data_IF_491379193154
#
_entry.id   IF_491379193154
#
_cell.length_a   1.000
_cell.length_b   1.000
_cell.length_c   1.000
_cell.angle_alpha   90.00
_cell.angle_beta   90.00
_cell.angle_gamma   90.00
#
_symmetry.space_group_name_H-M   'P 1'
#
loop_
_entity.id
_entity.type
_entity.pdbx_description
1 polymer ?
#
# COMPACT_ATOMS: atom_id res chain seq x y z
N UNK A 1 20.07 23.99 23.80
CA UNK A 1 18.97 24.44 24.74
C UNK A 1 18.07 25.65 23.77
N UNK A 2 17.31 25.04 22.88
CA UNK A 2 16.07 26.07 22.48
C UNK A 2 15.13 26.55 23.22
N UNK A 3 15.09 27.95 23.54
CA UNK A 3 14.15 28.74 24.25
C UNK A 3 12.75 28.16 23.33
N UNK A 4 11.82 28.04 23.42
CA UNK A 4 10.19 28.06 22.72
C UNK A 4 9.71 29.56 23.65
N UNK A 5 10.05 30.35 22.72
CA UNK A 5 8.80 31.68 23.06
C UNK A 5 7.37 31.41 22.44
N UNK A 6 6.07 31.18 23.52
CA UNK A 6 4.63 31.12 22.93
C UNK A 6 4.26 32.65 22.79
N UNK A 7 4.01 32.73 22.00
CA UNK A 7 3.63 34.94 21.66
C UNK A 7 2.00 34.49 21.31
N UNK A 8 1.10 35.35 22.09
CA UNK A 8 -0.09 35.62 22.47
C UNK A 8 -0.56 37.29 21.90
N UNK A 9 -1.01 37.60 20.62
CA UNK A 9 -1.15 38.97 20.52
C UNK A 9 -2.41 39.41 21.88
N UNK A 10 -2.11 40.41 22.71
CA UNK A 10 -3.28 40.98 23.63
C UNK A 10 -3.77 42.01 23.39
N UNK A 11 -4.93 42.62 23.54
CA UNK A 11 -5.32 44.43 23.48
C UNK A 11 -4.72 45.11 24.23
N UNK A 12 -4.77 44.46 25.56
CA UNK A 12 -3.60 45.01 26.85
C UNK A 12 -2.79 44.23 27.64
N UNK A 13 -1.89 44.84 28.36
CA UNK A 13 -1.40 43.85 28.99
C UNK A 13 -1.47 43.69 30.32
N UNK A 14 -2.09 42.52 30.86
CA UNK A 14 -2.63 42.69 32.38
C UNK A 14 -1.54 42.88 33.89
N UNK A 15 -1.95 43.71 34.10
CA UNK A 15 -1.60 44.48 35.19
C UNK A 15 -2.06 43.87 36.94
N UNK A 16 -1.29 43.98 37.69
CA UNK A 16 -1.67 44.06 39.08
C UNK A 16 -2.09 45.65 39.23
N UNK A 17 -2.94 45.59 40.40
CA UNK A 17 -3.27 46.85 41.07
C UNK A 17 -1.99 47.78 41.69
N UNK A 18 -0.73 47.58 41.69
CA UNK A 18 0.56 48.05 41.50
C UNK A 18 1.37 48.15 40.70
N UNK A 19 0.58 48.39 39.56
CA UNK A 19 1.01 48.97 38.07
C UNK A 19 1.65 47.91 37.30
N UNK A 20 2.07 46.89 38.19
CA UNK A 20 3.25 45.59 37.62
C UNK A 20 2.20 44.44 36.78
N UNK A 21 2.93 43.91 35.27
CA UNK A 21 3.15 42.88 35.06
C UNK A 21 2.59 41.97 35.94
N UNK A 22 1.25 41.12 35.26
CA UNK A 22 0.68 40.28 36.09
C UNK A 22 1.05 38.87 35.59
N UNK A 23 2.38 38.28 35.47
CA UNK A 23 2.75 37.07 35.36
C UNK A 23 1.62 35.73 35.00
N UNK A 24 1.16 35.58 36.45
CA UNK A 24 -0.04 33.99 36.11
C UNK A 24 -0.94 34.46 35.50
N UNK A 25 -1.55 35.37 35.16
CA UNK A 25 -2.41 35.98 33.97
C UNK A 25 -2.31 36.21 32.66
N UNK A 26 -0.73 36.28 32.36
CA UNK A 26 0.52 35.67 30.64
C UNK A 26 0.14 34.79 30.69
N UNK A 27 0.80 34.03 31.51
CA UNK A 27 0.78 32.44 31.49
C UNK A 27 -1.10 31.91 30.87
N UNK A 28 -1.66 31.99 31.74
CA UNK A 28 -3.15 31.29 31.56
C UNK A 28 -3.50 31.81 30.38
N UNK A 29 -3.67 33.38 29.73
CA UNK A 29 -3.83 33.57 28.00
C UNK A 29 -2.59 33.07 27.37
N UNK A 30 -1.87 32.61 27.63
CA UNK A 30 -0.89 31.98 26.43
C UNK A 30 -0.97 30.69 26.66
N UNK A 31 -1.73 29.66 28.02
CA UNK A 31 -2.23 28.44 27.82
C UNK A 31 -3.22 27.91 27.59
N UNK A 32 -3.99 29.32 27.24
CA UNK A 32 -5.69 29.14 26.71
C UNK A 32 -5.68 29.30 24.93
N UNK A 33 -4.63 30.26 24.26
CA UNK A 33 -4.84 30.31 23.06
C UNK A 33 -5.07 29.31 22.31
N UNK A 34 -6.13 29.74 21.56
CA UNK A 34 -6.84 28.83 20.37
C UNK A 34 -5.97 27.59 19.67
N UNK A 35 -6.35 25.98 20.08
CA UNK A 35 -5.82 24.91 18.92
C UNK A 35 -5.05 25.39 17.52
N UNK A 36 -6.00 26.25 16.91
CA UNK A 36 -5.87 26.60 15.76
C UNK A 36 -4.65 26.73 14.78
N UNK A 37 -3.53 27.00 15.96
CA UNK A 37 -2.08 26.69 15.43
C UNK A 37 -1.40 25.37 15.08
N UNK A 38 -1.55 24.38 16.42
CA UNK A 38 -1.15 23.04 15.75
C UNK A 38 -2.12 22.51 15.31
N UNK A 39 -3.26 22.58 14.81
CA UNK A 39 -4.18 22.08 13.79
C UNK A 39 -3.79 22.64 12.48
N UNK A 40 -3.10 24.01 12.07
CA UNK A 40 -3.24 24.54 11.16
C UNK A 40 -1.46 23.77 10.72
N UNK A 41 -0.46 23.29 11.33
CA UNK A 41 0.54 22.65 11.01
C UNK A 41 0.46 20.64 10.89
N UNK A 42 -0.79 20.82 11.12
CA UNK A 42 -1.16 19.18 10.99
C UNK A 42 -1.66 19.25 9.58
N UNK A 43 -2.82 19.95 9.26
CA UNK A 43 -3.21 20.07 8.02
C UNK A 43 -1.91 20.46 7.15
N UNK A 44 -1.49 21.61 7.28
CA UNK A 44 -0.42 21.71 6.34
C UNK A 44 0.91 20.46 5.83
N UNK A 45 0.75 20.00 7.06
CA UNK A 45 1.48 18.33 6.74
C UNK A 45 0.63 17.32 6.19
N UNK A 46 -0.28 17.55 6.08
CA UNK A 46 -1.25 16.48 5.66
C UNK A 46 -1.43 16.98 4.10
N UNK A 47 -1.40 18.56 3.53
CA UNK A 47 -1.39 18.94 2.41
C UNK A 47 -0.43 18.85 1.85
N UNK A 48 1.02 18.01 2.53
CA UNK A 48 2.49 18.65 1.60
C UNK A 48 2.33 17.37 1.20
N UNK A 49 1.69 16.25 2.21
CA UNK A 49 2.35 14.77 1.83
C UNK A 49 1.74 14.42 0.76
N UNK A 50 0.60 14.40 0.91
CA UNK A 50 -0.79 14.23 0.10
C UNK A 50 -0.69 15.15 -1.22
N UNK A 51 -0.37 15.92 -1.25
CA UNK A 51 0.34 17.11 -2.30
C UNK A 51 -1.23 17.62 -2.36
N UNK A 52 -2.57 18.08 -1.83
CA UNK A 52 -3.43 18.33 -1.36
C UNK A 52 -3.38 19.99 -0.75
N UNK A 53 -5.03 20.78 -1.45
CA UNK A 53 -4.58 22.20 -1.29
C UNK A 53 -5.17 22.03 0.42
N UNK A 54 -4.66 22.85 1.47
CA UNK A 54 -4.89 23.04 2.74
C UNK A 54 -6.27 23.37 3.53
N UNK A 55 -6.91 24.13 2.39
CA UNK A 55 -8.07 24.88 2.47
C UNK A 55 -9.56 24.15 2.13
N UNK A 56 -8.78 22.88 1.76
CA UNK A 56 -9.96 21.15 1.11
C UNK A 56 -9.87 20.13 2.10
N UNK A 57 -8.99 20.71 3.20
CA UNK A 57 -8.64 19.67 4.10
C UNK A 57 -9.32 19.74 5.52
N UNK A 58 -10.64 19.12 6.01
CA UNK A 58 -10.87 19.12 6.87
C UNK A 58 -10.38 18.46 8.23
N UNK A 59 -10.51 18.92 9.75
CA UNK A 59 -9.73 18.49 10.84
C UNK A 59 -10.78 17.32 10.99
N UNK A 60 -12.04 16.68 10.22
CA UNK A 60 -12.26 15.63 10.60
C UNK A 60 -12.00 14.01 9.52
N UNK A 61 -11.42 14.77 8.37
CA UNK A 61 -10.85 13.87 7.59
C UNK A 61 -9.82 13.08 8.05
N UNK A 62 -9.70 11.79 7.54
CA UNK A 62 -8.82 10.61 7.94
C UNK A 62 -7.79 10.66 6.53
N UNK A 63 -6.51 9.83 6.73
CA UNK A 63 -5.39 10.13 6.13
C UNK A 63 -6.12 9.11 5.10
N UNK A 64 -6.81 8.01 5.36
CA UNK A 64 -7.97 7.06 4.34
C UNK A 64 -8.40 7.87 2.94
N UNK A 65 -9.82 8.50 3.60
CA UNK A 65 -10.80 9.50 3.28
C UNK A 65 -10.08 10.49 2.25
N UNK A 66 -8.76 10.81 2.97
CA UNK A 66 -7.86 12.03 1.81
C UNK A 66 -7.23 11.30 0.51
N UNK A 67 -7.12 10.00 0.40
CA UNK A 67 -6.78 9.37 -0.61
C UNK A 67 -5.45 8.98 -0.56
N UNK A 68 -5.10 8.95 1.18
CA UNK A 68 -3.47 8.31 0.96
C UNK A 68 -3.09 6.70 0.45
N UNK A 69 -2.48 6.71 0.10
CA UNK A 69 -1.54 5.70 -0.28
C UNK A 69 -0.62 4.62 0.76
N UNK A 70 -0.10 4.00 0.22
CA UNK A 70 1.56 2.80 0.83
C UNK A 70 2.53 4.15 1.07
N UNK A 71 2.98 5.10 -0.13
CA UNK A 71 4.12 5.79 0.49
C UNK A 71 3.97 7.04 1.39
N UNK A 72 3.01 7.45 0.65
CA UNK A 72 2.54 8.51 1.63
C UNK A 72 2.01 8.27 3.18
N UNK A 73 1.72 7.16 3.42
CA UNK A 73 1.66 6.26 4.50
C UNK A 73 2.96 6.35 5.48
N UNK A 74 3.74 5.93 4.70
CA UNK A 74 5.28 6.15 5.43
C UNK A 74 5.74 7.25 5.63
N UNK A 75 5.68 8.32 4.88
CA UNK A 75 5.97 9.34 4.67
C UNK A 75 5.40 10.52 5.89
N UNK A 76 4.19 9.86 5.73
CA UNK A 76 3.07 10.69 6.62
C UNK A 76 3.49 10.05 8.43
N UNK A 77 3.76 8.88 8.04
CA UNK A 77 3.91 8.11 9.42
C UNK A 77 4.87 8.55 10.20
N UNK A 78 6.11 8.55 9.17
CA UNK A 78 7.70 9.26 9.97
C UNK A 78 7.23 10.56 10.65
N UNK A 79 7.06 11.68 9.60
CA UNK A 79 6.46 12.95 9.78
C UNK A 79 5.33 13.38 10.92
N UNK A 80 4.07 12.36 11.20
CA UNK A 80 3.20 12.61 12.30
C UNK A 80 3.90 12.28 13.23
N UNK A 81 4.96 10.91 13.87
CA UNK A 81 5.66 10.48 14.64
C UNK A 81 6.80 11.33 15.12
N UNK A 82 6.97 12.27 14.11
CA UNK A 82 7.99 13.30 14.41
C UNK A 82 7.53 14.74 15.02
N UNK A 83 6.20 14.84 14.90
CA UNK A 83 5.55 15.89 15.54
C UNK A 83 4.66 15.58 16.36
N UNK A 84 4.24 14.40 16.93
CA UNK A 84 3.22 14.26 17.63
C UNK A 84 4.02 12.97 18.58
N UNK A 85 5.65 12.39 18.45
CA UNK A 85 6.30 11.81 19.35
C UNK A 85 5.74 10.34 19.27
N UNK A 86 4.42 10.05 19.65
CA UNK A 86 3.80 8.80 19.55
C UNK A 86 2.64 8.76 18.10
N UNK A 87 2.84 7.40 17.48
CA UNK A 87 1.69 7.38 16.84
C UNK A 87 1.12 6.18 16.96
N UNK A 88 0.05 6.07 17.05
CA UNK A 88 -1.22 4.80 16.75
C UNK A 88 -1.04 3.89 15.67
N UNK A 89 -1.39 2.50 16.24
CA UNK A 89 -1.27 1.81 15.03
C UNK A 89 -2.27 1.96 14.23
N UNK A 90 -3.44 2.40 14.54
CA UNK A 90 -4.74 2.99 13.94
C UNK A 90 -5.17 4.13 13.36
N UNK A 91 -3.75 4.82 13.46
CA UNK A 91 -3.49 6.26 12.99
C UNK A 91 -4.22 6.66 11.53
N UNK A 92 -4.19 6.16 10.74
CA UNK A 92 -4.78 6.13 9.03
C UNK A 92 -6.34 6.37 9.19
N UNK A 93 -7.20 5.58 10.56
CA UNK A 93 -8.52 5.46 10.26
C UNK A 93 -8.73 7.07 11.57
N UNK A 94 -7.96 7.55 11.95
CA UNK A 94 -8.32 8.06 13.42
C UNK A 94 -8.34 9.64 12.39
N UNK A 95 -9.35 10.51 12.86
CA UNK A 95 -9.28 12.29 12.59
C UNK A 95 -8.14 12.67 12.81
N UNK A 96 -8.01 13.76 11.78
CA UNK A 96 -7.15 14.51 12.38
C UNK A 96 -6.91 15.29 13.74
N UNK A 97 -8.18 15.65 14.08
CA UNK A 97 -8.39 16.54 15.36
C UNK A 97 -8.27 15.25 16.67
N UNK A 98 -7.97 14.32 16.23
CA UNK A 98 -7.96 12.80 17.70
C UNK A 98 -6.60 12.48 17.87
N UNK A 99 -5.72 12.80 16.39
CA UNK A 99 -4.10 12.32 16.39
C UNK A 99 -3.65 14.04 17.02
N UNK A 100 -4.61 15.49 16.91
CA UNK A 100 -3.80 16.30 17.69
C UNK A 100 -3.68 16.50 19.21
N UNK A 101 -5.10 15.37 19.70
CA UNK A 101 -5.06 15.37 21.23
C UNK A 101 -4.39 14.38 21.83
N UNK A 102 -3.79 13.49 21.44
CA UNK A 102 -2.89 12.25 21.82
C UNK A 102 -1.35 12.73 21.59
N UNK A 103 -1.12 13.92 22.37
CA UNK A 103 0.68 14.09 22.19
C UNK A 103 1.67 13.14 23.04
N UNK A 104 2.89 12.49 22.32
CA UNK A 104 3.45 11.62 23.23
C UNK A 104 4.73 12.36 23.62
N UNK A 105 5.12 11.81 24.56
CA UNK A 105 6.64 12.19 25.07
C UNK A 105 7.58 12.19 24.08
N UNK A 106 8.22 13.16 23.46
CA UNK A 106 9.08 13.44 22.24
C UNK A 106 9.98 12.90 22.62
N UNK A 107 10.74 12.02 21.08
CA UNK A 107 11.69 11.57 20.88
C UNK A 107 13.25 11.88 21.05
N UNK A 108 13.47 10.98 22.35
CA UNK A 108 15.53 11.83 21.82
C UNK A 108 15.76 11.14 20.69
N UNK A 109 17.00 11.94 20.13
CA UNK A 109 17.53 11.55 18.69
C UNK A 109 18.34 10.11 18.45
N UNK A 110 18.09 9.36 19.71
CA UNK A 110 18.90 8.28 19.97
C UNK A 110 17.81 7.18 19.83
N UNK A 111 16.42 7.55 19.67
CA UNK A 111 15.09 6.50 19.55
C UNK A 111 15.07 6.48 18.10
N UNK A 112 15.65 6.80 16.98
CA UNK A 112 15.47 7.02 16.02
C UNK A 112 15.51 5.34 15.12
N UNK A 113 15.21 4.68 16.23
CA UNK A 113 15.04 2.88 16.11
C UNK A 113 13.08 2.60 16.47
N UNK A 114 12.45 3.90 16.72
CA UNK A 114 10.95 3.84 16.99
C UNK A 114 10.26 3.65 15.83
N UNK A 115 10.18 4.42 14.52
CA UNK A 115 9.59 4.72 13.56
C UNK A 115 9.05 2.95 13.57
N UNK A 116 7.66 3.35 13.14
CA UNK A 116 6.49 2.20 12.61
C UNK A 116 6.54 1.86 11.24
N UNK A 117 6.59 0.76 11.10
CA UNK A 117 6.34 0.51 9.48
C UNK A 117 5.24 -0.81 9.27
N UNK A 118 4.23 -0.53 8.59
CA UNK A 118 3.36 -1.82 8.45
C UNK A 118 4.33 -3.04 7.92
N UNK A 119 3.66 -4.13 8.21
CA UNK A 119 4.40 -5.22 7.78
C UNK A 119 3.94 -5.56 6.36
N UNK A 120 3.00 -5.10 5.89
CA UNK A 120 2.73 -5.36 4.29
C UNK A 120 3.67 -4.38 3.49
N UNK A 121 4.21 -3.38 3.66
CA UNK A 121 4.79 -2.84 3.40
C UNK A 121 6.55 -3.48 3.24
N UNK A 122 6.63 -3.32 4.20
CA UNK A 122 8.03 -4.51 4.82
C UNK A 122 8.36 -5.60 3.97
N UNK A 123 7.24 -6.03 3.91
CA UNK A 123 7.02 -7.72 3.11
C UNK A 123 6.97 -7.20 1.76
N UNK A 124 6.18 -6.02 1.18
CA UNK A 124 6.46 -5.44 -0.22
C UNK A 124 7.56 -5.16 -0.65
N UNK A 125 8.44 -4.34 -0.12
CA UNK A 125 9.41 -4.31 -0.03
C UNK A 125 10.69 -5.39 -0.52
N UNK A 126 10.44 -5.99 0.98
CA UNK A 126 10.87 -7.44 0.32
C UNK A 126 11.36 -8.71 -0.86
N UNK A 127 9.92 -8.44 -0.88
CA UNK A 127 9.56 -9.52 -2.25
C UNK A 127 9.95 -8.96 -3.16
N UNK A 128 9.71 -7.78 -3.42
CA UNK A 128 10.24 -7.04 -4.99
C UNK A 128 11.71 -7.43 -4.92
N UNK A 129 12.40 -7.55 -4.14
CA UNK A 129 13.90 -6.98 -4.00
C UNK A 129 14.45 -8.82 -4.06
N UNK A 130 13.65 -9.74 -3.18
CA UNK A 130 13.95 -11.00 -3.67
C UNK A 130 13.56 -11.54 -5.03
N UNK A 131 12.72 -11.25 -5.55
CA UNK A 131 11.76 -11.20 -7.00
C UNK A 131 13.08 -10.83 -7.90
N UNK A 132 13.61 -9.91 -8.03
CA UNK A 132 14.43 -9.18 -8.82
C UNK A 132 15.79 -10.16 -8.67
N UNK A 133 15.88 -10.17 -7.30
CA UNK A 133 17.97 -10.97 -7.09
C UNK A 133 17.76 -12.28 -7.68
N UNK A 134 16.01 -13.00 -7.58
CA UNK A 134 16.29 -14.15 -7.57
C UNK A 134 16.17 -14.27 -9.62
N UNK A 135 15.48 -13.22 -10.38
CA UNK A 135 15.81 -13.75 -11.77
C UNK A 135 17.04 -12.90 -12.25
N UNK A 136 17.61 -11.70 -11.76
CA UNK A 136 19.29 -11.63 -11.81
C UNK A 136 20.41 -12.98 -11.73
N UNK A 137 19.83 -14.02 -11.34
CA UNK A 137 20.83 -14.98 -10.50
C UNK A 137 21.85 -14.68 -9.66
N UNK A 138 21.35 -13.18 -8.62
CA UNK A 138 22.37 -13.31 -7.76
C UNK A 138 22.10 -14.48 -6.58
N UNK A 139 20.98 -15.19 -6.16
CA UNK A 139 20.54 -15.71 -5.44
C UNK A 139 19.22 -16.84 -5.72
N UNK A 140 18.87 -18.08 -5.51
CA UNK A 140 17.78 -18.37 -5.97
C UNK A 140 17.11 -18.79 -4.92
N UNK A 141 16.69 -17.68 -4.99
CA UNK A 141 15.21 -17.73 -3.73
C UNK A 141 13.86 -17.53 -3.96
N UNK A 142 13.10 -18.39 -4.82
CA UNK A 142 11.47 -18.21 -5.33
C UNK A 142 10.44 -18.05 -4.36
N UNK A 143 9.63 -17.35 -4.40
CA UNK A 143 8.50 -17.29 -3.44
C UNK A 143 8.18 -15.65 -3.09
N UNK A 144 8.97 -14.54 -3.43
CA UNK A 144 8.41 -13.49 -3.28
C UNK A 144 7.08 -13.30 -3.93
N UNK A 145 6.70 -13.08 -5.35
CA UNK A 145 5.21 -12.79 -6.17
C UNK A 145 4.34 -13.81 -5.36
N UNK A 146 4.62 -15.16 -4.57
CA UNK A 146 3.78 -15.19 -3.73
C UNK A 146 2.70 -14.76 -2.58
N UNK A 147 4.22 -13.91 -1.77
CA UNK A 147 3.78 -13.11 -0.38
C UNK A 147 3.30 -11.92 -1.08
N UNK A 148 3.76 -11.07 -2.21
CA UNK A 148 3.51 -9.97 -3.33
C UNK A 148 1.90 -10.47 -3.27
N UNK A 149 0.85 -11.44 -3.76
CA UNK A 149 -0.20 -12.04 -3.97
C UNK A 149 -1.02 -11.54 -2.59
N UNK A 150 -0.27 -12.49 -1.49
CA UNK A 150 -1.11 -12.46 -0.22
C UNK A 150 -1.09 -10.85 0.34
N UNK A 151 -0.37 -10.02 0.08
CA UNK A 151 0.03 -8.26 0.63
C UNK A 151 -1.19 -8.34 -0.38
N UNK A 152 -1.67 -8.21 -1.40
CA UNK A 152 -2.39 -7.93 -2.36
C UNK A 152 -3.84 -8.05 -1.47
N UNK A 153 -3.98 -9.05 -1.65
CA UNK A 153 -5.47 -9.48 -0.83
C UNK A 153 -5.47 -8.95 0.80
N UNK A 154 -4.75 -8.99 1.25
CA UNK A 154 -4.68 -7.79 2.35
C UNK A 154 -5.03 -6.76 2.39
N UNK A 155 -4.06 -5.93 1.51
CA UNK A 155 -4.51 -5.23 1.44
C UNK A 155 -5.98 -4.65 0.31
N UNK A 156 -6.33 -5.42 -0.15
CA UNK A 156 -7.64 -5.09 -1.08
C UNK A 156 -9.13 -4.94 0.00
N UNK A 157 -8.44 -6.01 1.39
CA UNK A 157 -10.05 -6.22 2.29
C UNK A 157 -9.86 -4.90 3.27
N UNK A 158 -8.50 -4.04 3.85
CA UNK A 158 -8.22 -2.98 4.52
C UNK A 158 -8.77 -1.65 3.46
N UNK A 159 -8.53 -1.58 2.30
CA UNK A 159 -8.77 -0.35 1.25
C UNK A 159 -10.02 -0.38 0.55
N UNK A 160 -10.17 -1.61 -0.37
CA UNK A 160 -11.13 -1.88 -1.16
C UNK A 160 -12.58 -2.62 -0.63
N UNK A 161 -12.62 -2.46 0.34
CA UNK A 161 -14.02 -2.80 0.92
C UNK A 161 -14.05 -2.24 2.21
N UNK A 162 -14.51 -0.89 1.95
CA UNK A 162 -14.95 -0.11 3.03
C UNK A 162 -16.12 0.36 3.39
N UNK A 163 -16.60 0.87 4.13
CA UNK A 163 -18.32 1.29 4.93
C UNK A 163 -18.54 2.15 3.72
N UNK A 164 -18.04 2.38 2.84
CA UNK A 164 -18.12 3.17 1.32
C UNK A 164 -19.78 2.90 0.69
N UNK A 165 -20.63 3.82 0.29
CA UNK A 165 -21.43 3.35 -1.03
C UNK A 165 -20.94 2.78 -1.90
N UNK A 166 -21.87 1.66 -2.41
CA UNK A 166 -21.68 0.65 -3.60
C UNK A 166 -20.85 1.25 -4.86
N UNK A 167 -22.03 2.64 -5.43
CA UNK A 167 -20.86 2.95 -6.24
C UNK A 167 -19.49 3.51 -6.42
N UNK A 168 -18.96 4.31 -4.97
CA UNK A 168 -18.19 4.57 -4.75
C UNK A 168 -17.44 3.03 -4.77
N UNK A 169 -17.53 2.58 -3.97
CA UNK A 169 -16.60 1.30 -3.78
C UNK A 169 -16.04 0.69 -4.57
N UNK A 170 -17.56 0.60 -6.01
CA UNK A 170 -17.10 -0.29 -7.84
C UNK A 170 -15.91 0.97 -8.52
N UNK A 171 -16.13 2.43 -8.22
CA UNK A 171 -15.49 3.18 -9.01
C UNK A 171 -13.79 3.26 -8.22
N UNK A 172 -13.57 2.85 -6.81
CA UNK A 172 -12.68 2.94 -6.60
C UNK A 172 -11.70 1.19 -6.96
N UNK A 173 -12.51 0.31 -6.74
CA UNK A 173 -12.08 -0.87 -7.54
C UNK A 173 -11.68 -0.95 -8.83
N UNK A 174 -12.64 0.05 -9.64
CA UNK A 174 -12.06 0.02 -11.26
C UNK A 174 -10.90 1.40 -11.22
N UNK A 175 -10.60 1.90 -10.44
CA UNK A 175 -9.39 2.85 -10.70
C UNK A 175 -8.51 2.24 -10.22
N UNK A 176 -8.18 1.23 -8.90
CA UNK A 176 -7.12 0.32 -8.82
C UNK A 176 -6.80 -0.62 -9.66
N UNK A 177 -7.88 -0.99 -9.92
CA UNK A 177 -7.28 -2.46 -11.30
C UNK A 177 -6.96 -1.59 -12.51
N UNK A 178 -7.41 0.15 -13.06
CA UNK A 178 -6.83 0.52 -13.88
C UNK A 178 -5.35 0.94 -13.51
N UNK A 179 -5.32 1.37 -12.15
CA UNK A 179 -3.98 1.15 -11.98
C UNK A 179 -3.17 0.54 -12.12
N UNK A 180 -3.69 -0.61 -11.69
CA UNK A 180 -2.24 -1.58 -12.28
C UNK A 180 -2.22 -2.31 -13.14
N UNK A 181 -3.03 -2.44 -14.26
CA UNK A 181 -3.87 -3.14 -15.19
C UNK A 181 -3.13 -1.68 -16.60
N UNK A 182 -3.30 -0.72 -16.44
CA UNK A 182 -2.68 0.73 -17.53
C UNK A 182 -1.45 0.82 -17.82
N UNK A 183 -0.50 0.51 -17.00
CA UNK A 183 0.96 0.52 -16.12
C UNK A 183 1.17 -0.60 -17.15
N UNK A 184 0.53 -1.91 -16.61
CA UNK A 184 1.32 -3.19 -17.16
C UNK A 184 1.15 -3.50 -18.69
N UNK A 185 0.00 -3.17 -19.43
CA UNK A 185 -0.70 -3.22 -20.65
C UNK A 185 0.24 -2.11 -21.77
N UNK A 186 0.45 -1.19 -20.77
CA UNK A 186 1.35 0.11 -21.83
C UNK A 186 2.72 -0.55 -21.52
N UNK A 187 3.55 -1.11 -20.60
CA UNK A 187 4.60 -1.71 -20.63
C UNK A 187 4.85 -2.84 -21.69
N UNK A 188 3.94 -3.54 -21.65
CA UNK A 188 4.08 -4.38 -22.58
C UNK A 188 3.56 -4.44 -23.97
N UNK A 189 3.09 -3.23 -24.41
CA UNK A 189 3.00 -2.37 -25.41
C UNK A 189 4.05 -2.14 -25.99
N UNK A 190 4.99 -1.11 -25.13
CA UNK A 190 6.34 -0.86 -25.63
C UNK A 190 7.44 -1.71 -25.54
N UNK A 191 7.33 -3.13 -24.04
CA UNK A 191 7.88 -4.50 -24.70
C UNK A 191 7.93 -5.07 -26.04
N UNK A 192 6.90 -5.36 -26.54
CA UNK A 192 6.36 -5.42 -28.20
C UNK A 192 7.01 -4.96 -28.93
N UNK A 193 7.23 -3.93 -28.80
CA UNK A 193 7.66 -3.19 -30.27
C UNK A 193 9.21 -2.81 -30.09
N UNK A 194 9.73 -3.36 -28.92
CA UNK A 194 11.28 -3.53 -28.50
C UNK A 194 11.81 -4.41 -28.76
N UNK A 195 11.32 -5.34 -28.23
CA UNK A 195 11.41 -7.24 -27.70
C UNK A 195 10.88 -7.77 -28.57
N UNK A 196 11.36 -9.04 -29.34
CA UNK A 196 10.36 -10.16 -29.81
C UNK A 196 9.96 -11.47 -28.89
N UNK A 197 10.36 -11.00 -27.77
CA UNK A 197 9.69 -12.06 -26.24
C UNK A 197 8.88 -11.71 -25.86
N UNK A 198 7.58 -10.79 -26.33
CA UNK A 198 5.90 -10.25 -25.68
C UNK A 198 5.31 -10.64 -27.07
N UNK A 199 4.14 -11.68 -26.85
CA UNK A 199 2.84 -11.95 -27.80
C UNK A 199 1.64 -10.99 -27.33
N UNK A 200 1.14 -11.09 -28.72
CA UNK A 200 -0.48 -9.85 -28.50
C UNK A 200 -0.99 -10.69 -27.01
N UNK A 201 -1.05 -11.52 -26.89
CA UNK A 201 -2.04 -12.60 -25.54
C UNK A 201 -1.44 -11.77 -24.52
N UNK A 202 -0.51 -11.33 -24.49
CA UNK A 202 0.14 -10.49 -23.29
C UNK A 202 -0.71 -8.83 -22.77
N UNK A 203 -0.78 -8.33 -23.90
CA UNK A 203 -1.10 -6.86 -24.31
C UNK A 203 -3.05 -7.19 -23.22
N UNK A 204 -3.60 -8.72 -23.41
CA UNK A 204 -5.02 -8.61 -22.93
C UNK A 204 -4.52 -9.17 -21.37
N UNK A 205 -3.47 -9.43 -20.88
CA UNK A 205 -2.77 -9.87 -19.52
C UNK A 205 -3.68 -11.63 -19.51
N UNK A 206 -3.85 -11.99 -20.68
CA UNK A 206 -4.59 -13.54 -21.10
C UNK A 206 -3.93 -14.34 -21.76
N UNK A 207 -2.36 -14.17 -21.59
CA UNK A 207 -1.39 -14.71 -22.28
C UNK A 207 -1.53 -16.40 -21.31
N UNK A 208 -2.04 -16.75 -20.70
CA UNK A 208 -2.93 -18.12 -19.29
C UNK A 208 -3.68 -18.60 -20.49
N UNK A 209 -4.69 -18.11 -20.67
CA UNK A 209 -6.14 -18.38 -20.95
C UNK A 209 -5.69 -18.62 -22.55
N UNK A 210 -4.84 -17.68 -23.34
CA UNK A 210 -4.95 -17.65 -24.24
C UNK A 210 -3.59 -17.79 -25.34
N UNK A 211 -2.71 -17.75 -24.48
CA UNK A 211 -1.15 -17.78 -25.38
C UNK A 211 -0.25 -19.04 -24.87
N UNK A 212 0.34 -19.66 -25.57
CA UNK A 212 1.28 -20.49 -25.72
C UNK A 212 1.58 -21.43 -24.36
N UNK A 213 1.27 -22.26 -23.78
CA UNK A 213 1.78 -22.97 -22.44
C UNK A 213 3.97 -22.91 -22.24
N UNK A 214 3.73 -22.80 -23.49
CA UNK A 214 5.63 -22.75 -23.54
C UNK A 214 6.25 -21.19 -23.71
N UNK A 215 5.70 -20.57 -23.44
CA UNK A 215 6.37 -18.91 -23.81
C UNK A 215 7.29 -18.61 -23.06
N UNK A 216 8.14 -18.04 -22.76
CA UNK A 216 9.44 -17.22 -22.38
C UNK A 216 8.58 -16.40 -21.21
N UNK A 217 7.75 -15.92 -21.67
CA UNK A 217 7.02 -14.96 -20.92
C UNK A 217 5.99 -15.19 -20.15
N UNK A 218 5.16 -16.59 -20.18
CA UNK A 218 4.42 -17.05 -19.52
C UNK A 218 4.60 -16.79 -17.74
N UNK A 219 5.92 -16.99 -17.49
CA UNK A 219 6.70 -16.71 -16.33
C UNK A 219 6.68 -15.53 -15.58
N UNK A 220 7.08 -14.71 -16.65
CA UNK A 220 7.25 -13.01 -16.38
C UNK A 220 5.96 -11.86 -16.26
N UNK A 221 4.87 -12.19 -16.66
CA UNK A 221 3.31 -11.41 -16.02
C UNK A 221 2.61 -11.79 -15.35
N UNK A 222 2.60 -13.50 -14.80
CA UNK A 222 1.60 -14.39 -14.26
C UNK A 222 1.18 -13.51 -12.97
N UNK A 223 2.06 -12.98 -12.50
CA UNK A 223 1.37 -12.34 -11.08
C UNK A 223 0.58 -10.87 -10.94
N UNK A 224 1.12 -10.39 -12.26
CA UNK A 224 0.10 -9.24 -12.45
C UNK A 224 -1.47 -9.71 -13.12
N UNK A 225 -1.24 -10.73 -14.04
CA UNK A 225 -2.49 -11.12 -14.72
C UNK A 225 -3.17 -12.26 -13.50
N UNK A 226 -2.78 -13.06 -13.00
CA UNK A 226 -3.39 -13.37 -11.53
C UNK A 226 -4.31 -12.03 -10.42
N UNK A 227 -3.23 -11.33 -10.34
CA UNK A 227 -3.68 -9.88 -9.85
C UNK A 227 -4.90 -8.97 -10.40
N UNK A 228 -4.70 -8.91 -11.42
CA UNK A 228 -5.70 -8.19 -12.35
C UNK A 228 -7.38 -9.03 -12.37
N UNK A 229 -7.06 -10.13 -12.85
CA UNK A 229 -8.37 -11.19 -13.01
C UNK A 229 -8.81 -11.42 -11.67
N UNK A 230 -7.81 -12.01 -11.03
CA UNK A 230 -8.94 -11.78 -9.57
C UNK A 230 -10.02 -10.64 -8.90
N UNK A 231 -9.28 -9.31 -9.17
CA UNK A 231 -9.82 -8.61 -8.99
C UNK A 231 -10.85 -8.00 -9.57
N UNK A 232 -10.88 -8.25 -11.06
CA UNK A 232 -11.87 -8.23 -11.91
C UNK A 232 -13.36 -9.39 -11.35
N UNK A 233 -12.85 -10.39 -11.00
CA UNK A 233 -13.67 -11.53 -10.75
C UNK A 233 -14.59 -10.84 -9.59
N UNK A 234 -13.58 -10.56 -7.75
CA UNK A 234 -14.07 -10.11 -7.23
C UNK A 234 -15.18 -8.35 -7.72
N UNK A 235 -14.68 -7.72 -8.40
CA UNK A 235 -15.45 -6.41 -8.83
C UNK A 235 -16.75 -7.09 -9.23
N UNK A 236 -16.92 -8.44 -10.71
CA UNK A 236 -18.21 -8.52 -10.62
C UNK A 236 -18.74 -9.73 -9.59
N UNK A 237 -17.92 -9.84 -8.96
CA UNK A 237 -18.92 -10.61 -7.82
C UNK A 237 -19.42 -9.78 -7.00
N UNK A 238 -19.13 -8.59 -6.53
CA UNK A 238 -19.75 -7.84 -5.51
C UNK A 238 -20.46 -7.22 -6.13
N UNK A 239 -20.86 -6.98 -7.32
CA UNK A 239 -21.47 -6.25 -8.22
C UNK A 239 -23.16 -6.98 -8.36
N UNK A 240 -22.94 -8.37 -7.68
CA UNK A 240 -24.37 -8.91 -6.74
C UNK A 240 -24.56 -8.33 -5.56
N UNK A 241 -26.12 -7.79 -5.60
CA UNK A 241 -26.11 -7.12 -4.44
C UNK A 241 -26.28 -7.91 -2.92
N UNK A 242 -26.37 -8.91 -3.41
CA UNK A 242 -26.90 -10.52 -1.98
C UNK A 242 -25.45 -10.58 -1.91
N UNK A 243 -23.63 -10.33 -2.75
CA UNK A 243 -22.68 -10.73 -2.13
C UNK A 243 -22.34 -9.72 -1.48
N UNK A 244 -22.38 -8.06 -2.29
CA UNK A 244 -22.25 -6.78 -1.09
C UNK A 244 -22.80 -7.23 0.28
N UNK A 245 -23.80 -6.95 0.18
CA UNK A 245 -24.19 -7.56 1.43
C UNK A 245 -24.05 -8.60 2.40
N UNK A 246 -23.79 -9.48 2.24
CA UNK A 246 -23.28 -10.77 2.83
C UNK A 246 -21.58 -10.32 2.92
N UNK A 247 -20.50 -9.50 2.45
CA UNK A 247 -19.44 -8.86 2.86
C UNK A 247 -19.72 -8.19 3.65
N UNK A 248 -21.05 -6.97 4.25
CA UNK A 248 -21.22 -6.45 5.27
C UNK A 248 -21.59 -7.01 6.54
N UNK A 249 -22.36 -7.77 6.39
CA UNK A 249 -22.90 -8.96 7.29
C UNK A 249 -21.85 -9.35 8.23
N UNK A 250 -20.86 -10.28 7.36
CA UNK A 250 -20.07 -11.44 7.70
C UNK A 250 -18.68 -11.28 6.97
N UNK A 251 -18.01 -9.89 7.04
CA UNK A 251 -16.95 -10.70 6.23
C UNK A 251 -15.87 -11.39 6.16
N UNK A 252 -15.61 -11.69 7.40
CA UNK A 252 -14.61 -12.99 7.78
C UNK A 252 -15.23 -13.86 6.87
N UNK A 253 -16.29 -14.38 7.50
CA UNK A 253 -17.07 -15.29 6.58
C UNK A 253 -17.05 -15.72 5.16
N UNK A 254 -16.92 -14.42 4.30
CA UNK A 254 -17.17 -14.30 3.27
C UNK A 254 -15.83 -14.69 2.24
N UNK A 255 -14.65 -13.89 3.12
CA UNK A 255 -13.21 -14.33 2.79
C UNK A 255 -13.15 -15.52 2.84
N UNK A 256 -13.42 -16.38 3.93
CA UNK A 256 -13.03 -17.70 4.64
C UNK A 256 -13.82 -18.59 3.27
N UNK A 257 -14.88 -18.26 3.07
CA UNK A 257 -15.84 -18.97 2.07
C UNK A 257 -14.72 -19.22 0.64
N UNK A 258 -14.66 -17.73 -0.27
CA UNK A 258 -13.91 -17.54 -0.93
C UNK A 258 -11.99 -18.49 -0.97
N UNK A 259 -11.52 -18.57 0.11
CA UNK A 259 -10.17 -19.29 0.41
C UNK A 259 -10.74 -20.55 0.36
N UNK A 260 -12.01 -21.39 1.11
CA UNK A 260 -12.14 -22.24 0.85
C UNK A 260 -12.22 -22.98 -0.48
N UNK A 261 -13.07 -21.89 -1.22
CA UNK A 261 -12.96 -22.23 -3.05
C UNK A 261 -11.59 -22.52 -3.29
N UNK A 262 -10.94 -21.49 -3.03
CA UNK A 262 -9.07 -21.71 -3.32
C UNK A 262 -8.88 -22.68 -2.96
N UNK A 263 -9.02 -23.35 -1.61
CA UNK A 263 -8.22 -24.70 -1.39
C UNK A 263 -8.95 -25.80 -1.84
N UNK A 264 -10.53 -25.50 -2.33
CA UNK A 264 -11.20 -26.89 -2.77
C UNK A 264 -10.60 -27.08 -4.40
N UNK A 265 -9.85 -26.12 -5.06
CA UNK A 265 -9.12 -25.67 -6.58
C UNK A 265 -7.95 -26.74 -6.55
N UNK A 266 -6.91 -26.23 -5.56
CA UNK A 266 -5.81 -26.25 -4.95
C UNK A 266 -5.68 -28.09 -5.19
N UNK A 267 -6.43 -28.75 -4.57
CA UNK A 267 -6.56 -29.74 -3.85
C UNK A 267 -7.38 -30.34 -5.45
N UNK A 268 -8.10 -30.12 -6.11
CA UNK A 268 -8.91 -30.42 -7.34
C UNK A 268 -9.36 -31.45 -6.82
N UNK A 269 -10.63 -31.16 -5.70
CA UNK A 269 -11.38 -31.79 -5.34
C UNK A 269 -12.52 -31.88 -5.99
N UNK A 270 -12.50 -31.05 -7.32
CA UNK A 270 -13.82 -31.28 -8.18
C UNK A 270 -13.22 -31.77 -9.12
N UNK A 271 -11.74 -32.67 -9.71
CA UNK A 271 -11.42 -33.59 -10.00
C UNK A 271 -11.42 -32.75 -11.76
N UNK A 272 -11.39 -31.72 -11.71
CA UNK A 272 -11.25 -31.06 -13.20
C UNK A 272 -9.54 -31.22 -13.96
N UNK A 273 -8.96 -31.93 -13.76
CA UNK A 273 -7.65 -32.06 -13.93
C UNK A 273 -6.81 -30.91 -14.63
N UNK A 274 -6.85 -29.65 -13.37
CA UNK A 274 -6.30 -29.06 -14.37
C UNK A 274 -4.70 -29.04 -13.49
N UNK A 275 -4.60 -29.72 -13.21
CA UNK A 275 -2.26 -30.25 -12.90
C UNK A 275 -1.92 -30.75 -13.76
N UNK A 276 -0.69 -30.35 -14.19
CA UNK A 276 0.43 -30.28 -13.44
C UNK A 276 0.93 -28.74 -13.17
N UNK A 277 0.74 -28.11 -14.29
CA UNK A 277 1.69 -26.34 -14.26
C UNK A 277 1.15 -25.11 -13.37
N UNK A 278 0.41 -25.71 -11.88
CA UNK A 278 -0.14 -24.86 -11.04
C UNK A 278 0.18 -23.90 -10.00
N UNK A 279 1.49 -23.82 -10.50
CA UNK A 279 2.74 -23.02 -10.08
C UNK A 279 2.40 -21.29 -10.41
N UNK A 280 1.93 -21.89 -12.08
CA UNK A 280 1.91 -20.59 -12.66
C UNK A 280 0.29 -20.55 -13.12
N UNK A 281 -0.46 -20.89 -12.46
CA UNK A 281 -1.85 -20.65 -13.05
C UNK A 281 -2.97 -20.09 -12.46
N UNK A 282 -3.91 -20.10 -12.95
CA UNK A 282 -5.01 -18.37 -11.96
C UNK A 282 -5.27 -19.06 -10.42
N UNK A 283 -5.04 -20.83 -10.77
CA UNK A 283 -5.01 -21.23 -8.95
C UNK A 283 -4.30 -20.25 -8.17
N UNK A 284 -3.21 -20.10 -8.07
CA UNK A 284 -2.49 -19.41 -7.17
C UNK A 284 -3.70 -18.14 -6.43
N UNK A 285 -4.55 -17.91 -7.15
CA UNK A 285 -5.41 -16.60 -6.44
C UNK A 285 -5.93 -17.30 -5.04
N UNK A 286 -5.58 -18.55 -4.41
CA UNK A 286 -5.86 -18.39 -2.95
C UNK A 286 -4.82 -17.89 -1.93
N UNK A 287 -4.01 -18.02 -2.74
CA UNK A 287 -2.96 -16.88 -1.68
C UNK A 287 -3.34 -15.36 -1.68
N UNK A 288 -3.68 -14.80 -2.49
CA UNK A 288 -4.64 -13.63 -2.57
C UNK A 288 -5.69 -13.92 -0.99
N UNK A 289 -6.42 -15.05 -1.84
CA UNK A 289 -7.60 -15.55 -0.47
C UNK A 289 -6.83 -15.54 1.19
N UNK A 290 -6.05 -15.97 1.11
CA UNK A 290 -4.87 -16.16 2.77
C UNK A 290 -5.28 -14.57 3.03
N UNK A 291 -4.43 -13.64 2.03
CA UNK A 291 -4.13 -11.83 2.36
C UNK A 291 -5.87 -11.80 2.74
N UNK A 292 -6.60 -11.64 2.13
CA UNK A 292 -7.78 -11.17 2.29
C UNK A 292 -8.66 -11.55 3.53
N UNK A 293 -8.55 -12.81 3.80
CA UNK A 293 -9.08 -13.71 5.57
C UNK A 293 -8.50 -12.68 6.37
N UNK A 294 -6.94 -12.85 6.33
CA UNK A 294 -6.13 -12.56 7.12
C UNK A 294 -6.42 -10.40 7.44
N UNK A 295 -6.62 -9.89 6.77
CA UNK A 295 -7.27 -8.70 6.30
C UNK A 295 -9.09 -8.27 7.16
N UNK A 296 -9.48 -9.29 7.12
CA UNK A 296 -10.54 -9.12 7.90
C UNK A 296 -10.41 -10.26 9.34
N UNK A 297 -9.90 -10.75 9.61
CA UNK A 297 -9.45 -11.68 10.70
C UNK A 297 -9.65 -10.56 11.81
N UNK A 298 -10.43 -10.70 13.23
CA UNK A 298 -10.72 -9.66 14.20
C UNK A 298 -10.33 -10.71 15.43
N UNK A 299 -10.14 -11.63 15.35
CA UNK A 299 -9.41 -12.41 16.71
C UNK A 299 -8.80 -13.53 16.61
N UNK A 300 -7.93 -14.25 17.32
CA UNK A 300 -6.77 -14.79 17.67
C UNK A 300 -7.27 -16.07 17.22
N UNK A 301 -8.54 -16.52 17.54
CA UNK A 301 -9.23 -17.67 16.32
C UNK A 301 -9.16 -17.70 15.16
N UNK A 302 -9.50 -16.75 14.78
CA UNK A 302 -9.89 -16.45 13.44
C UNK A 302 -8.20 -16.35 12.43
N UNK A 303 -7.46 -15.55 13.26
CA UNK A 303 -6.01 -15.78 12.75
C UNK A 303 -4.99 -16.91 13.00
N UNK A 304 -5.66 -17.85 14.18
CA UNK A 304 -5.26 -19.18 14.03
C UNK A 304 -5.37 -20.21 12.59
N UNK A 305 -6.80 -20.23 12.71
CA UNK A 305 -7.47 -20.98 11.73
C UNK A 305 -7.02 -20.47 10.08
N UNK A 306 -6.71 -18.99 9.74
CA UNK A 306 -6.40 -18.90 8.51
C UNK A 306 -4.38 -19.32 8.39
N UNK A 307 -4.08 -19.35 9.34
CA UNK A 307 -2.79 -19.73 9.44
C UNK A 307 -2.59 -21.68 9.64
N UNK A 308 -3.62 -22.09 10.23
CA UNK A 308 -3.52 -23.18 10.04
C UNK A 308 -3.92 -23.65 8.17
N UNK A 309 -4.73 -23.15 7.54
CA UNK A 309 -4.90 -23.34 6.33
C UNK A 309 -4.06 -22.82 5.13
N UNK A 310 -3.18 -21.77 5.84
CA UNK A 310 -1.96 -21.49 4.94
C UNK A 310 -1.37 -22.65 4.65
N UNK A 311 -0.88 -22.73 6.32
CA UNK A 311 0.17 -23.82 6.02
C UNK A 311 -0.29 -24.96 5.21
N UNK A 312 -1.07 -25.80 5.71
CA UNK A 312 -1.85 -27.02 5.12
C UNK A 312 -1.52 -26.89 3.47
N UNK A 313 -2.09 -25.64 3.40
CA UNK A 313 -1.83 -24.86 1.31
C UNK A 313 -0.99 -24.71 1.25
N UNK A 314 0.56 -24.47 1.91
CA UNK A 314 1.52 -24.41 1.37
C UNK A 314 2.25 -25.90 1.36
N UNK A 315 1.64 -26.75 2.29
CA UNK A 315 2.45 -28.34 2.36
C UNK A 315 2.63 -28.95 1.05
N UNK A 316 3.42 -28.96 0.28
CA UNK A 316 3.93 -30.01 -0.83
C UNK A 316 3.57 -29.09 -1.98
N UNK A 317 3.28 -27.66 -1.83
CA UNK A 317 2.24 -27.10 -3.26
C UNK A 317 3.86 -26.40 -4.18
N UNK A 318 4.96 -26.41 -3.48
CA UNK A 318 6.43 -25.92 -4.32
C UNK A 318 7.12 -27.10 -4.63
N UNK A 319 7.30 -28.48 -3.57
CA UNK A 319 8.21 -29.59 -3.94
C UNK A 319 9.67 -28.98 -3.26
N UNK A 320 9.32 -27.70 -2.71
CA UNK A 320 10.76 -27.30 -2.38
C UNK A 320 10.60 -26.92 -0.67
N UNK A 321 11.20 -27.35 0.14
CA UNK A 321 10.89 -26.78 1.61
C UNK A 321 11.26 -25.64 1.98
N UNK A 322 12.42 -25.12 1.28
CA UNK A 322 13.10 -23.58 1.28
C UNK A 322 12.58 -22.76 0.92
N UNK A 323 11.37 -22.48 -0.35
CA UNK A 323 10.01 -21.52 -0.45
C UNK A 323 8.97 -22.45 0.23
N UNK A 324 8.74 -23.06 0.80
CA UNK A 324 7.52 -23.13 1.02
C UNK A 324 7.32 -22.92 2.53
N UNK A 325 8.85 -22.67 3.27
CA UNK A 325 9.44 -22.10 4.22
C UNK A 325 9.11 -20.69 4.38
N UNK A 326 9.82 -20.00 3.11
CA UNK A 326 9.76 -18.39 3.07
C UNK A 326 8.99 -17.90 3.37
N UNK A 327 7.31 -18.37 2.16
CA UNK A 327 5.92 -18.03 1.75
C UNK A 327 5.55 -18.02 2.96
N UNK A 328 5.55 -18.87 3.43
CA UNK A 328 5.11 -19.60 4.84
C UNK A 328 5.42 -18.50 6.15
N UNK A 329 6.52 -18.40 6.04
CA UNK A 329 7.03 -17.21 6.87
C UNK A 329 6.23 -15.53 7.09
N UNK A 330 6.48 -15.55 5.42
CA UNK A 330 6.29 -14.08 5.30
C UNK A 330 4.53 -13.72 5.15
N UNK A 331 3.79 -14.92 5.06
CA UNK A 331 2.14 -14.50 5.23
C UNK A 331 1.93 -14.73 6.90
N UNK A 332 2.68 -15.52 7.33
CA UNK A 332 2.66 -15.71 8.61
C UNK A 332 2.79 -14.31 9.61
N UNK A 333 4.23 -14.08 9.40
CA UNK A 333 4.15 -12.36 9.94
C UNK A 333 3.22 -11.31 9.45
N UNK A 334 2.76 -11.45 8.02
CA UNK A 334 1.63 -10.56 7.75
C UNK A 334 0.29 -10.64 8.65
N UNK A 335 0.18 -11.88 9.09
CA UNK A 335 -1.10 -12.19 10.02
C UNK A 335 -1.13 -11.89 11.03
N UNK A 336 -0.10 -11.89 11.76
CA UNK A 336 0.20 -12.02 13.18
C UNK A 336 0.75 -10.22 13.64
N UNK A 337 1.87 -10.08 13.08
CA UNK A 337 2.74 -8.83 13.32
C UNK A 337 1.86 -7.86 12.36
N UNK A 338 1.22 -6.99 12.59
CA UNK A 338 0.67 -5.90 11.84
C UNK A 338 1.51 -4.84 11.43
N UNK A 339 2.39 -4.41 12.54
CA UNK A 339 3.68 -3.38 12.52
C UNK A 339 4.80 -3.67 13.12
N UNK A 340 6.48 -3.27 12.32
CA UNK A 340 7.80 -3.98 12.86
C UNK A 340 8.22 -2.53 12.89
N UNK A 341 8.84 -2.55 14.05
CA UNK A 341 10.07 -1.05 13.98
C UNK A 341 11.22 -0.78 13.56
N UNK A 342 11.35 -0.38 12.84
CA UNK A 342 12.82 0.03 12.29
C UNK A 342 13.67 1.17 12.17
N UNK A 343 14.49 1.90 11.87
CA UNK A 343 15.04 2.99 11.72
C UNK A 343 14.80 3.89 10.62
N UNK A 344 13.89 4.98 11.04
CA UNK A 344 13.58 6.06 9.95
C UNK A 344 14.11 5.57 8.52
N UNK A 345 15.42 5.56 8.13
CA UNK A 345 16.08 5.46 6.87
C UNK A 345 15.65 4.37 6.10
N UNK A 346 15.58 3.04 6.87
CA UNK A 346 14.92 1.89 6.72
C UNK A 346 13.36 1.83 6.15
N UNK A 347 12.58 2.26 7.30
CA UNK A 347 11.41 2.64 6.84
C UNK A 347 11.00 3.48 5.30
N UNK A 348 11.93 4.61 5.39
CA UNK A 348 11.64 5.36 4.03
C UNK A 348 11.90 4.58 2.73
N UNK A 349 13.16 3.98 3.19
CA UNK A 349 13.81 2.86 1.87
C UNK A 349 12.58 1.89 1.51
N UNK A 350 12.42 1.69 2.56
CA UNK A 350 11.00 -0.04 2.64
C UNK A 350 10.01 0.53 1.83
N UNK A 351 9.67 1.87 2.05
CA UNK A 351 8.39 2.76 1.43
C UNK A 351 8.43 3.01 0.06
N UNK A 352 9.60 3.58 -0.89
CA UNK A 352 10.00 3.76 -1.30
C UNK A 352 10.29 2.76 -2.35
N UNK A 353 10.91 1.88 -2.27
CA UNK A 353 10.88 0.06 -3.03
C UNK A 353 9.46 -0.25 -3.01
N UNK A 354 8.70 -0.45 -1.82
CA UNK A 354 7.24 -0.89 -2.16
C UNK A 354 6.78 -0.31 -3.22
N UNK A 355 6.47 0.97 -3.01
CA UNK A 355 5.67 1.66 -4.04
C UNK A 355 6.28 1.45 -5.21
N UNK A 356 7.55 1.49 -5.52
CA UNK A 356 7.80 0.89 -6.84
C UNK A 356 7.61 -0.30 -7.25
N UNK A 357 7.13 -1.16 -6.19
CA UNK A 357 7.14 -2.64 -7.16
C UNK A 357 6.49 -2.90 -7.85
N UNK A 358 5.51 -2.28 -8.78
CA UNK A 358 5.46 -2.55 -9.99
C UNK A 358 5.73 -2.37 -10.75
N UNK A 359 6.32 -1.27 -10.89
CA UNK A 359 7.78 -0.49 -12.07
C UNK A 359 8.80 -1.26 -12.06
N UNK A 360 9.40 -1.44 -10.69
CA UNK A 360 10.45 -2.41 -10.62
C UNK A 360 9.99 -4.21 -11.03
N UNK A 361 8.93 -4.49 -10.93
CA UNK A 361 8.66 -5.95 -11.51
C UNK A 361 8.05 -5.87 -12.91
N UNK A 362 7.85 -5.12 -13.65
CA UNK A 362 7.35 -4.60 -15.12
C UNK A 362 9.00 -4.54 -15.48
N UNK A 363 9.66 -4.02 -15.14
CA UNK A 363 10.94 -3.43 -16.05
C UNK A 363 12.26 -3.78 -15.54
N UNK A 364 12.35 -5.23 -14.17
CA UNK A 364 13.60 -5.72 -14.46
C UNK A 364 13.77 -6.37 -15.22
N UNK A 365 13.09 -7.64 -16.40
CA UNK A 365 13.68 -8.18 -16.96
C UNK A 365 14.73 -7.73 -18.17
N UNK A 366 13.97 -6.17 -18.38
CA UNK A 366 14.66 -5.45 -19.85
C UNK A 366 15.75 -4.87 -18.80
N UNK A 367 16.27 -4.67 -17.85
CA UNK A 367 17.41 -3.65 -17.32
C UNK A 367 18.63 -4.78 -16.50
N UNK A 368 18.19 -5.77 -15.76
CA UNK A 368 19.25 -6.65 -15.43
C UNK A 368 20.15 -7.39 -15.87
N UNK A 369 19.86 -7.74 -17.56
CA UNK A 369 20.63 -8.08 -18.22
C UNK A 369 21.61 -7.52 -18.79
N UNK A 370 21.32 -5.90 -18.76
CA UNK A 370 22.35 -4.98 -19.46
C UNK A 370 23.42 -5.09 -18.82
N UNK A 371 23.29 -5.56 -17.47
CA UNK A 371 24.77 -5.47 -16.86
C UNK A 371 25.48 -6.75 -16.60
N UNK A 372 25.14 -7.86 -17.52
CA UNK A 372 26.04 -8.73 -17.77
C UNK A 372 26.33 -9.75 -16.56
N UNK A 373 27.80 -9.84 -16.47
CA UNK A 373 28.12 -10.78 -15.14
C UNK A 373 28.12 -9.59 -13.85
N UNK A 374 28.10 -8.22 -13.66
CA UNK A 374 27.30 -7.73 -12.88
C UNK A 374 26.34 -7.54 -12.30
N UNK A 375 26.26 -9.15 -11.51
CA UNK A 375 24.38 -9.39 -11.07
C UNK A 375 23.84 -8.26 -10.50
N UNK A 376 24.88 -7.59 -9.60
CA UNK A 376 24.56 -6.67 -8.15
C UNK A 376 24.02 -5.51 -8.51
N UNK A 377 24.06 -4.96 -9.88
CA UNK A 377 24.47 -3.64 -10.52
C UNK A 377 23.25 -3.50 -10.97
N UNK A 378 22.57 -4.99 -11.65
CA UNK A 378 22.03 -5.28 -12.73
C UNK A 378 20.43 -4.67 -11.38
N UNK A 379 20.04 -5.74 -10.44
CA UNK A 379 19.31 -5.59 -9.69
C UNK A 379 19.59 -4.06 -8.52
N UNK A 380 20.51 -3.86 -8.29
CA UNK A 380 20.49 -1.71 -8.25
C UNK A 380 19.48 -1.30 -8.83
N UNK A 381 20.13 -1.40 -9.61
CA UNK A 381 19.67 -0.26 -11.20
C UNK A 381 18.26 -1.01 -11.89
N UNK A 382 17.97 -2.07 -11.33
CA UNK A 382 16.36 -2.34 -11.66
C UNK A 382 15.23 -1.64 -10.61
N UNK A 383 15.92 -1.46 -9.10
CA UNK A 383 14.94 -1.20 -8.12
C UNK A 383 15.20 0.27 -8.03
N UNK A 384 16.39 1.15 -9.05
CA UNK A 384 15.93 2.44 -9.21
C UNK A 384 15.87 3.04 -10.31
N UNK A 385 15.32 2.37 -11.32
CA UNK A 385 14.32 2.24 -12.55
C UNK A 385 13.11 2.29 -11.92
N UNK A 386 12.51 1.51 -11.69
CA UNK A 386 11.00 1.24 -10.86
C UNK A 386 10.82 2.01 -9.70
N UNK A 387 11.99 2.86 -9.12
CA UNK A 387 11.17 3.88 -8.57
C UNK A 387 11.16 5.33 -9.16
N UNK A 388 12.55 5.72 -10.00
CA UNK A 388 12.40 6.96 -10.79
C UNK A 388 11.00 6.61 -11.93
N UNK A 389 10.81 5.59 -12.26
CA UNK A 389 9.34 5.90 -13.15
C UNK A 389 8.19 5.83 -12.95
N UNK A 390 8.31 5.30 -11.07
CA UNK A 390 7.14 5.51 -10.04
C UNK A 390 7.21 7.46 -9.64
N UNK A 391 8.33 7.58 -9.71
CA UNK A 391 8.58 8.84 -9.33
C UNK A 391 7.67 10.35 -10.66
N UNK A 392 8.23 9.64 -11.97
CA UNK A 392 7.53 10.19 -13.05
C UNK A 392 6.20 10.29 -13.01
N UNK A 393 5.97 8.78 -12.53
CA UNK A 393 4.20 8.73 -13.41
C UNK A 393 3.33 9.51 -11.75
N UNK A 394 3.84 9.90 -10.99
CA UNK A 394 3.32 10.51 -9.98
C UNK A 394 3.01 11.68 -9.69
N UNK A 395 4.55 12.57 -10.41
CA UNK A 395 4.54 13.76 -11.09
C UNK A 395 3.57 14.09 -12.18
N UNK A 396 3.27 13.26 -13.61
CA UNK A 396 2.88 13.14 -14.42
C UNK A 396 1.11 13.66 -13.54
N UNK A 397 0.85 12.71 -12.84
CA UNK A 397 -0.35 12.76 -12.22
C UNK A 397 -0.70 13.82 -11.49
N UNK A 398 -0.28 14.10 -10.77
CA UNK A 398 0.27 15.42 -9.48
C UNK A 398 -0.25 16.92 -10.87
N UNK A 399 0.42 16.99 -11.58
CA UNK A 399 -0.02 18.05 -13.06
C UNK A 399 -0.95 17.99 -13.89
N UNK A 400 -1.62 16.29 -13.64
CA UNK A 400 -2.66 16.76 -14.43
C UNK A 400 -4.15 16.83 -13.46
N UNK A 401 -3.86 16.19 -12.39
CA UNK A 401 -4.84 16.97 -11.21
C UNK A 401 -4.92 18.33 -11.21
N UNK A 402 -3.75 18.91 -11.25
CA UNK A 402 -4.19 20.71 -10.70
C UNK A 402 -4.47 21.14 -11.78
N UNK A 403 -3.93 20.98 -13.53
CA UNK A 403 -4.55 21.32 -14.59
C UNK A 403 -6.03 21.35 -14.55
N UNK A 404 -6.94 19.50 -13.92
CA UNK A 404 -8.04 19.44 -14.04
C UNK A 404 -9.05 20.78 -12.74
N UNK A 405 -8.47 20.85 -11.73
CA UNK A 405 -8.84 21.60 -10.73
C UNK A 405 -8.93 23.00 -11.15
N UNK A 406 -7.55 23.76 -12.19
CA UNK A 406 -7.50 24.90 -12.51
C UNK A 406 -8.81 25.12 -13.23
N UNK A 407 -8.44 24.31 -14.21
CA UNK A 407 -9.80 24.39 -15.38
C UNK A 407 -10.93 24.47 -14.94
N UNK A 408 -11.78 23.54 -13.72
CA UNK A 408 -12.83 23.86 -13.50
C UNK A 408 -13.16 25.09 -12.41
N UNK A 409 -12.52 25.59 -11.91
CA UNK A 409 -12.86 26.89 -11.42
C UNK A 409 -12.87 28.26 -12.04
N UNK A 410 -14.12 28.53 -13.04
CA UNK A 410 -14.43 29.50 -14.06
C UNK A 410 -14.44 30.66 -12.96
N UNK A 411 -14.13 30.59 -11.95
CA UNK A 411 -14.21 31.84 -10.98
C UNK A 411 -13.16 32.56 -10.61
N UNK A 412 -12.65 32.17 -11.17
CA UNK A 412 -10.79 32.81 -10.88
C UNK A 412 -10.46 33.46 -12.46
N UNK A 413 -11.39 33.85 -13.31
CA UNK A 413 -11.21 34.88 -14.27
C UNK A 413 -11.02 35.86 -13.66
N UNK A 414 -9.77 36.83 -14.46
CA UNK A 414 -9.61 38.59 -12.82
C UNK A 414 -10.20 39.29 -13.57
N UNK A 415 -11.03 39.98 -13.07
CA UNK A 415 -11.76 41.03 -13.00
C UNK A 415 -11.00 41.70 -13.45
N UNK A 416 -10.81 42.36 -14.59
CA UNK A 416 -9.90 43.22 -15.33
C UNK A 416 -10.88 44.00 -16.28
N UNK A 417 -11.50 44.33 -16.23
CA UNK A 417 -11.76 45.35 -16.84
C UNK A 417 -12.97 46.58 -16.02
#
# INVERSE_FOLDING_TARGET
>A
RRCRARTAAVPALPLLPSGKPDYPRVRTLVADGPPAQESAELIDLFADVLHLDPAHISTDATFVDLGGNSLSYVTMSVRLERALGHLPADWPRLPIRELERRPGPRPRWWRSWGTTLETSVALRALAIVLVVCSHAELFEMWGGAHILLGIAGYNFARFCLTPLSRPERFRHLRTTIAWIALPAVAWVAFALVVTDDYHLSNLLLANKFLGPHDSMTAGRLWFVEVLVWTLIGLTLLFWLPVADRLERRAPFAVAAAFLAVGMALRYDVPGLGLGHDAWFTMLAFWFFAIGWAAGKATTALQRAIVTVVLIVGVHGYFGNSLREALVTTGLVLLIWLPTVRCPAVVALAAGAIAEASLYTYLTHFQVYPLFGSHRLYGVVASVVIGIALTAVVTQVRARMRDRRLTARDPARAPALR
#
